data_IF_796550051651
#
_entry.id   IF_796550051651
#
_cell.length_a   1.000
_cell.length_b   1.000
_cell.length_c   1.000
_cell.angle_alpha   90.00
_cell.angle_beta   90.00
_cell.angle_gamma   90.00
#
_symmetry.space_group_name_H-M   'P 1'
#
loop_
_entity.id
_entity.type
_entity.pdbx_description
1 polymer ?
#
# COMPACT_ATOMS: atom_id res chain seq x y z
N UNK A 1 -15.68 12.68 0.50
CA UNK A 1 -16.09 11.77 -0.34
C UNK A 1 -15.95 10.67 -0.64
N UNK A 2 -16.27 9.16 -0.48
CA UNK A 2 -16.09 7.90 -1.29
C UNK A 2 -15.33 7.91 -2.55
N UNK A 3 -15.63 8.89 -3.32
CA UNK A 3 -14.89 8.56 -4.43
C UNK A 3 -13.68 9.00 -4.40
N UNK A 4 -13.34 9.78 -3.52
CA UNK A 4 -11.97 10.60 -3.24
C UNK A 4 -10.92 9.33 -2.18
N UNK A 5 -11.45 8.44 -1.60
CA UNK A 5 -10.12 7.13 -0.62
C UNK A 5 -10.24 6.30 -1.78
N UNK A 6 -8.49 6.27 -1.70
CA UNK A 6 -7.67 4.93 -2.23
C UNK A 6 -8.10 4.01 -1.92
N UNK A 7 -8.15 3.14 -2.97
CA UNK A 7 -8.34 1.85 -2.94
C UNK A 7 -7.15 1.06 -3.18
N UNK A 8 -6.99 -0.53 -2.81
CA UNK A 8 -5.53 -0.94 -2.78
C UNK A 8 -6.08 -2.46 -2.63
N UNK A 9 -5.29 -3.63 -3.68
CA UNK A 9 -5.77 -4.78 -3.58
C UNK A 9 -5.25 -5.20 -2.78
N UNK A 10 -6.16 -6.50 -2.55
CA UNK A 10 -5.74 -7.12 -1.24
C UNK A 10 -4.66 -7.83 -1.54
N UNK A 11 -3.91 -8.29 -2.32
CA UNK A 11 -2.95 -8.35 -2.12
C UNK A 11 -1.45 -7.20 -1.51
N UNK A 12 -2.05 -5.99 -1.89
CA UNK A 12 -1.02 -4.83 -1.14
C UNK A 12 -0.92 -5.16 0.46
N UNK A 13 -1.97 -5.84 0.94
CA UNK A 13 -2.41 -5.51 2.82
C UNK A 13 -1.07 -6.90 3.37
N UNK A 14 -0.59 -5.87 4.48
CA UNK A 14 0.60 -6.38 5.39
C UNK A 14 -0.31 -6.71 6.69
N UNK A 15 -0.44 -7.87 7.18
CA UNK A 15 -1.08 -8.29 8.72
C UNK A 15 0.09 -8.16 9.54
N UNK A 16 0.15 -7.40 10.69
CA UNK A 16 1.18 -7.94 11.64
C UNK A 16 0.59 -7.91 13.24
N UNK A 17 0.18 -8.54 13.75
CA UNK A 17 0.11 -7.93 15.65
C UNK A 17 -1.08 -7.11 15.17
N UNK A 18 -2.33 -8.01 14.49
CA UNK A 18 -3.69 -7.73 14.65
C UNK A 18 -3.46 -6.32 13.76
N UNK A 19 -2.82 -5.62 13.49
CA UNK A 19 -2.85 -4.17 12.68
C UNK A 19 -2.59 -4.53 11.18
N UNK A 20 -3.04 -3.93 10.38
CA UNK A 20 -2.80 -3.72 9.03
C UNK A 20 -2.35 -2.65 8.20
N UNK A 21 -0.86 -2.93 7.22
CA UNK A 21 -0.68 -2.25 6.86
C UNK A 21 0.00 -2.12 5.09
N UNK A 22 0.58 -1.42 5.13
CA UNK A 22 0.75 -1.32 3.38
C UNK A 22 2.29 -0.85 3.21
N UNK A 23 3.40 -1.16 2.30
CA UNK A 23 4.20 -0.41 1.66
C UNK A 23 4.29 0.67 1.29
N UNK A 24 4.35 1.47 1.77
CA UNK A 24 4.42 2.88 1.09
C UNK A 24 6.19 3.26 0.21
N UNK A 25 5.73 3.56 -0.72
CA UNK A 25 7.00 4.18 -1.79
C UNK A 25 7.50 5.43 -1.77
N UNK A 26 8.49 6.31 -1.43
CA UNK A 26 9.18 7.18 -1.15
C UNK A 26 9.33 7.21 -2.82
N UNK A 27 8.73 8.61 -3.52
CA UNK A 27 8.83 8.74 -4.54
C UNK A 27 10.64 9.34 -5.29
N UNK A 28 11.02 9.58 -4.35
CA UNK A 28 12.97 10.05 -4.38
C UNK A 28 13.63 8.99 -4.30
N UNK A 29 13.40 8.57 -3.72
CA UNK A 29 14.55 7.65 -3.20
C UNK A 29 13.97 6.12 -3.70
N UNK A 30 12.81 5.39 -4.08
CA UNK A 30 12.45 4.41 -3.54
C UNK A 30 12.59 3.63 -2.67
N UNK A 31 12.71 3.91 -1.57
CA UNK A 31 12.78 3.12 -0.21
C UNK A 31 11.00 3.02 0.25
N UNK A 32 10.95 2.08 0.59
CA UNK A 32 9.86 1.30 1.23
C UNK A 32 9.34 1.21 2.40
N UNK A 33 8.34 1.56 2.58
CA UNK A 33 8.34 1.50 4.83
C UNK A 33 6.89 1.41 4.95
N UNK A 34 6.63 0.64 5.90
CA UNK A 34 5.37 0.14 6.66
C UNK A 34 4.71 1.41 6.70
N UNK A 35 3.21 1.23 6.15
CA UNK A 35 2.32 2.30 6.44
C UNK A 35 1.24 1.76 7.15
N UNK A 36 1.02 2.05 8.41
CA UNK A 36 -0.24 1.78 9.36
C UNK A 36 -1.75 2.61 9.01
N UNK A 37 -2.83 1.29 8.49
CA UNK A 37 -3.46 1.78 7.82
C UNK A 37 -4.90 1.27 8.27
N UNK A 38 -5.99 2.00 7.81
CA UNK A 38 -7.64 1.50 8.45
C UNK A 38 -7.93 1.62 7.12
N UNK A 39 -8.57 -0.02 6.61
CA UNK A 39 -9.55 -0.22 5.41
C UNK A 39 -10.37 -0.53 6.03
N UNK A 40 -11.72 -0.38 4.86
CA UNK A 40 -12.98 -0.71 5.30
C UNK A 40 -13.28 -1.92 4.13
N UNK A 41 -14.58 -1.92 4.06
CA UNK A 41 -15.01 -3.38 3.29
C UNK A 41 -14.79 -3.15 2.13
N UNK A 42 -14.36 -4.09 1.51
CA UNK A 42 -14.31 -3.68 0.03
C UNK A 42 -14.97 -4.54 -0.73
N UNK A 43 -15.02 -4.90 -2.39
CA UNK A 43 -15.45 -6.11 -3.35
C UNK A 43 -14.45 -5.92 -4.25
N UNK A 44 -14.47 -7.24 -5.06
CA UNK A 44 -13.69 -7.97 -6.02
C UNK A 44 -12.06 -7.80 -5.83
N UNK A 45 -11.93 -7.91 -4.64
CA UNK A 45 -10.25 -7.73 -4.32
C UNK A 45 -9.77 -6.56 -3.83
N UNK A 46 -10.70 -5.41 -3.94
CA UNK A 46 -10.21 -4.07 -3.90
C UNK A 46 -10.80 -3.23 -2.29
N UNK A 47 -9.84 -2.89 -1.43
CA UNK A 47 -10.43 -2.30 -0.32
C UNK A 47 -10.00 -1.07 -0.58
N UNK A 48 -11.18 -0.18 0.31
CA UNK A 48 -10.96 1.33 0.50
C UNK A 48 -10.05 1.29 1.87
N UNK A 49 -9.06 2.31 1.55
CA UNK A 49 -8.30 2.40 2.81
C UNK A 49 -8.76 3.92 3.40
N UNK A 50 -9.67 3.85 4.74
CA UNK A 50 -10.33 5.18 5.15
C UNK A 50 -9.17 5.91 6.05
N UNK A 51 -8.00 5.91 6.43
CA UNK A 51 -6.73 6.37 6.97
C UNK A 51 -5.18 5.80 7.12
N UNK A 52 -4.54 6.47 6.91
CA UNK A 52 -3.05 6.25 6.71
C UNK A 52 -2.37 6.34 5.66
N UNK A 53 -2.90 6.87 4.39
CA UNK A 53 -2.82 6.85 3.19
C UNK A 53 -3.48 7.89 2.92
N UNK A 54 -3.24 8.86 1.60
CA UNK A 54 -4.12 9.25 1.03
C UNK A 54 -3.66 9.45 -0.86
N UNK A 55 -4.60 10.13 -1.67
CA UNK A 55 -4.55 9.93 -2.60
C UNK A 55 -3.19 10.47 -3.03
N UNK A 56 -2.98 9.87 -4.20
CA UNK A 56 -1.18 10.19 -4.53
C UNK A 56 -0.22 9.67 -3.89
N UNK A 57 -0.75 8.64 -3.11
CA UNK A 57 0.49 7.50 -2.14
C UNK A 57 0.98 6.61 -3.48
N UNK A 58 1.98 6.59 -3.10
CA UNK A 58 2.56 5.21 -3.85
C UNK A 58 2.64 4.40 -3.07
N UNK A 59 1.98 3.32 -3.47
CA UNK A 59 2.35 1.80 -2.55
C UNK A 59 2.64 0.57 -3.41
N UNK A 60 3.18 -0.64 -2.44
CA UNK A 60 3.83 -1.93 -3.67
C UNK A 60 2.21 -2.45 -3.32
N UNK A 61 2.11 -2.91 -4.90
CA UNK A 61 0.35 -3.61 -5.41
C UNK A 61 0.08 -5.20 -4.84
N UNK A 62 2.16 -5.69 -4.81
CA UNK A 62 2.12 -7.11 -4.89
C UNK A 62 3.15 -7.33 -4.41
N UNK A 63 3.53 -8.79 -4.53
CA UNK A 63 4.79 -9.02 -3.84
C UNK A 63 4.85 -8.80 -2.70
N UNK A 64 4.39 -8.54 -1.60
CA UNK A 64 5.00 -7.98 -0.70
C UNK A 64 5.65 -8.77 0.22
N UNK A 65 5.30 -10.03 0.39
CA UNK A 65 6.13 -11.14 1.22
C UNK A 65 7.41 -11.04 1.57
N UNK A 66 8.40 -10.48 0.62
CA UNK A 66 9.71 -10.30 0.37
C UNK A 66 10.60 -9.17 0.93
N UNK A 67 9.26 -8.36 1.16
CA UNK A 67 9.67 -6.39 1.59
C UNK A 67 10.19 -6.44 2.91
N UNK A 68 11.54 -5.48 3.09
CA UNK A 68 11.69 -4.97 3.90
C UNK A 68 12.14 -3.42 4.37
N UNK A 69 11.73 -2.99 5.61
CA UNK A 69 12.09 -1.62 5.61
C UNK A 69 13.02 -0.80 5.26
N UNK A 70 12.98 0.03 4.72
CA UNK A 70 14.28 0.49 3.94
C UNK A 70 14.51 0.25 2.35
N UNK A 71 14.27 -0.98 2.54
CA UNK A 71 14.49 -1.68 0.58
C UNK A 71 14.20 -0.47 -0.29
N UNK A 72 15.10 -0.96 -1.45
CA UNK A 72 14.42 0.70 -2.16
C UNK A 72 13.94 -0.78 -3.19
N UNK A 73 12.83 -0.27 -4.38
CA UNK A 73 12.04 -0.94 -5.28
C UNK A 73 12.24 0.37 -6.16
N UNK A 74 12.15 -0.35 -7.50
CA UNK A 74 11.99 0.38 -8.63
C UNK A 74 10.80 0.13 -9.19
N UNK A 75 10.00 1.23 -9.98
CA UNK A 75 8.53 1.40 -10.64
C UNK A 75 8.86 0.67 -11.23
N UNK A 76 7.44 -0.19 -12.10
CA UNK A 76 7.40 -1.04 -12.94
C UNK A 76 7.68 -0.19 -14.26
N UNK A 77 8.37 -0.68 -15.19
CA UNK A 77 8.36 0.26 -16.22
C UNK A 77 7.98 -0.50 -17.46
N UNK A 78 7.29 -0.57 -18.01
CA UNK A 78 6.82 -0.84 -19.82
C UNK A 78 7.98 -0.05 -20.58
N UNK A 79 8.12 -0.78 -21.57
CA UNK A 79 9.16 -0.54 -22.59
C UNK A 79 8.37 -0.63 -23.85
#
# INVERSE_FOLDING_TARGET
>A
DDAEMPAVPLEAIVGRDEKTFVWRVDRRTGAIALRRVTVGKGAGGMLPVTAGIGRGDLIVAAGVANLEEGMKVRPYERD
#
